data_IF_001261749559
#
_entry.id   IF_001261749559
#
_cell.length_a   1.000
_cell.length_b   1.000
_cell.length_c   1.000
_cell.angle_alpha   90.00
_cell.angle_beta   90.00
_cell.angle_gamma   90.00
#
_symmetry.space_group_name_H-M   'P 1'
#
loop_
_entity.id
_entity.type
_entity.pdbx_description
1 polymer ?
#
# COMPACT_ATOMS: atom_id res chain seq x y z
N UNK A 1 -1.00 15.41 -6.83
CA UNK A 1 -0.94 14.08 -7.07
C UNK A 1 -2.44 13.17 -6.10
N UNK A 2 -2.88 12.51 -7.13
CA UNK A 2 -4.63 11.49 -6.84
C UNK A 2 -4.16 11.01 -5.33
N UNK A 3 -4.77 11.20 -4.62
CA UNK A 3 -5.09 10.67 -3.56
C UNK A 3 -6.64 10.37 -2.88
N UNK A 4 -6.15 8.90 -2.28
CA UNK A 4 -7.79 8.75 -1.56
C UNK A 4 -7.69 9.01 -0.11
N UNK A 5 -8.46 10.33 0.32
CA UNK A 5 -8.76 10.08 1.83
C UNK A 5 -9.55 9.40 2.50
N UNK A 6 -9.18 8.92 4.10
CA UNK A 6 -9.88 7.52 4.71
C UNK A 6 -9.74 8.56 6.01
N UNK A 7 -11.65 8.91 6.94
CA UNK A 7 -11.12 9.44 7.93
C UNK A 7 -12.05 8.07 8.58
N UNK A 8 -11.71 7.91 9.83
CA UNK A 8 -12.72 6.37 10.73
C UNK A 8 -12.72 6.78 11.84
N UNK A 9 -13.86 7.12 12.51
CA UNK A 9 -14.61 7.01 13.71
C UNK A 9 -15.46 5.90 14.36
N UNK A 10 -15.78 6.02 15.32
CA UNK A 10 -17.10 5.03 15.86
C UNK A 10 -18.17 5.86 17.01
N UNK A 11 -19.29 5.69 16.74
CA UNK A 11 -20.04 6.25 17.87
C UNK A 11 -20.09 5.99 19.10
N UNK A 12 -20.23 7.29 19.79
CA UNK A 12 -20.45 7.15 21.75
C UNK A 12 -21.27 7.91 21.80
N UNK A 13 -22.74 7.18 22.66
CA UNK A 13 -23.84 7.98 23.09
C UNK A 13 -23.72 8.86 23.68
N UNK A 14 -22.31 9.10 24.61
CA UNK A 14 -22.35 9.74 25.64
C UNK A 14 -22.21 11.58 25.50
N UNK A 15 -21.87 11.71 23.94
CA UNK A 15 -21.24 13.36 24.14
C UNK A 15 -22.41 14.33 23.41
N UNK A 16 -23.36 14.01 23.23
CA UNK A 16 -24.40 14.42 21.83
C UNK A 16 -24.74 15.59 22.51
N UNK A 17 -25.00 16.29 23.74
CA UNK A 17 -25.80 17.53 24.06
C UNK A 17 -24.66 19.07 23.81
N UNK A 18 -23.43 18.97 23.69
CA UNK A 18 -22.97 20.88 22.98
C UNK A 18 -23.07 20.79 21.74
N UNK A 19 -22.94 19.85 20.52
CA UNK A 19 -23.14 20.12 19.51
C UNK A 19 -24.36 20.05 18.54
N UNK A 20 -25.05 19.48 19.33
CA UNK A 20 -26.58 19.74 18.26
C UNK A 20 -26.66 20.83 18.60
N UNK A 21 -26.73 21.81 19.43
CA UNK A 21 -27.06 23.15 19.82
C UNK A 21 -26.35 23.87 18.26
N UNK A 22 -25.29 23.74 18.48
CA UNK A 22 -24.60 24.46 16.94
C UNK A 22 -25.02 23.73 15.71
N UNK A 23 -25.04 22.42 15.35
CA UNK A 23 -25.91 22.22 14.08
C UNK A 23 -27.42 22.34 13.63
N UNK A 24 -28.50 22.39 15.21
CA UNK A 24 -29.44 22.85 14.96
C UNK A 24 -29.69 24.39 14.49
N UNK A 25 -28.68 25.23 14.88
CA UNK A 25 -28.49 26.48 14.62
C UNK A 25 -28.25 27.07 13.30
N UNK A 26 -27.73 25.64 12.47
CA UNK A 26 -27.35 26.10 11.21
C UNK A 26 -27.70 25.83 10.09
N UNK A 27 -28.77 24.92 10.37
CA UNK A 27 -30.32 24.96 8.98
C UNK A 27 -30.52 26.29 8.90
N UNK A 28 -30.02 26.60 7.45
CA UNK A 28 -30.17 27.86 6.81
C UNK A 28 -28.80 28.66 6.90
N UNK A 29 -27.57 28.22 7.50
CA UNK A 29 -26.69 29.57 6.55
C UNK A 29 -26.00 28.77 5.19
N UNK A 30 -26.07 29.89 4.56
CA UNK A 30 -26.19 28.93 2.95
C UNK A 30 -24.44 29.07 3.00
N UNK A 31 -23.90 27.90 2.23
CA UNK A 31 -22.82 28.01 1.91
C UNK A 31 -21.99 29.30 1.73
N UNK A 32 -21.38 29.79 2.17
CA UNK A 32 -21.09 30.87 2.29
C UNK A 32 -19.37 30.84 0.56
N UNK A 33 -19.87 30.95 -0.61
CA UNK A 33 -19.02 30.97 -1.15
C UNK A 33 -18.66 32.50 -1.93
N UNK A 34 -17.21 32.69 -1.79
CA UNK A 34 -16.66 33.63 -2.01
C UNK A 34 -15.11 33.76 -1.77
N UNK A 35 -14.20 34.60 -2.42
CA UNK A 35 -12.86 35.30 -2.38
C UNK A 35 -12.73 35.83 -1.14
N UNK A 36 -13.47 35.99 -1.30
CA UNK A 36 -13.38 36.81 0.47
C UNK A 36 -12.34 36.79 1.87
N UNK A 37 -11.75 37.40 2.53
CA UNK A 37 -11.39 36.96 3.54
C UNK A 37 -12.15 36.28 4.54
N UNK A 38 -11.48 35.39 5.14
CA UNK A 38 -11.64 34.28 6.29
C UNK A 38 -12.38 35.40 7.61
N UNK A 39 -13.91 35.22 8.17
CA UNK A 39 -14.15 35.82 9.50
C UNK A 39 -13.51 35.34 10.90
N UNK A 40 -13.46 36.31 11.34
CA UNK A 40 -12.48 35.98 12.89
C UNK A 40 -13.74 34.90 13.55
N UNK A 41 -14.86 34.85 13.50
CA UNK A 41 -15.80 33.63 14.22
C UNK A 41 -15.31 32.30 12.97
N UNK A 42 -15.32 32.07 11.90
CA UNK A 42 -14.83 30.96 10.70
C UNK A 42 -13.52 30.56 11.67
N UNK A 43 -12.80 31.66 11.66
CA UNK A 43 -10.90 31.34 12.13
C UNK A 43 -11.16 30.70 13.93
N UNK A 44 -12.01 31.24 15.03
CA UNK A 44 -12.23 30.98 16.25
C UNK A 44 -12.84 29.11 16.04
N UNK A 45 -13.75 29.21 15.41
CA UNK A 45 -14.25 27.64 15.25
C UNK A 45 -13.53 26.58 14.19
N UNK A 46 -12.67 27.24 13.37
CA UNK A 46 -11.36 26.19 13.04
C UNK A 46 -10.57 25.76 14.18
N UNK A 47 -9.76 27.05 14.68
CA UNK A 47 -9.11 26.30 16.21
C UNK A 47 -9.93 25.59 16.85
N UNK A 48 -11.17 25.64 17.33
CA UNK A 48 -12.17 24.84 17.94
C UNK A 48 -11.77 23.27 17.23
N UNK A 49 -12.34 23.41 15.93
CA UNK A 49 -12.60 21.92 15.24
C UNK A 49 -11.27 20.96 15.32
N UNK A 50 -10.01 22.03 15.44
CA UNK A 50 -8.86 21.10 14.78
C UNK A 50 -8.22 20.52 16.74
N UNK A 51 -8.56 21.43 17.76
CA UNK A 51 -8.49 21.41 19.02
C UNK A 51 -9.22 19.82 19.58
N UNK A 52 -10.20 19.94 18.89
CA UNK A 52 -11.49 18.96 19.32
C UNK A 52 -11.18 17.77 18.37
N UNK A 53 -11.07 17.61 17.29
CA UNK A 53 -10.68 16.68 16.10
C UNK A 53 -9.43 16.66 15.52
N UNK A 54 -8.17 16.62 15.85
CA UNK A 54 -6.74 16.89 15.74
C UNK A 54 -6.39 16.64 14.33
N UNK A 55 -7.55 15.15 13.84
CA UNK A 55 -7.41 14.50 12.73
C UNK A 55 -8.41 15.04 10.91
N UNK A 56 -8.60 16.07 11.92
CA UNK A 56 -9.52 16.98 10.38
C UNK A 56 -8.55 17.65 9.96
N UNK A 57 -7.52 17.88 10.48
CA UNK A 57 -6.07 17.98 9.49
C UNK A 57 -6.27 17.38 7.89
N UNK A 58 -6.55 16.15 8.13
CA UNK A 58 -6.40 15.14 7.34
C UNK A 58 -7.71 14.97 5.92
N UNK A 59 -8.43 16.35 6.19
CA UNK A 59 -8.87 16.22 4.87
C UNK A 59 -8.83 17.24 3.90
N UNK A 60 -9.26 16.90 2.81
CA UNK A 60 -8.89 17.83 1.45
C UNK A 60 -9.40 19.48 1.43
N UNK A 61 -10.26 19.59 2.10
CA UNK A 61 -10.90 21.04 2.74
C UNK A 61 -10.05 21.50 3.32
N UNK A 62 -8.90 21.06 4.55
CA UNK A 62 -8.06 21.68 4.99
C UNK A 62 -6.81 21.90 4.60
N UNK A 63 -6.40 21.22 3.48
CA UNK A 63 -5.28 21.85 2.67
C UNK A 63 -6.10 22.90 1.90
N UNK A 64 -7.43 22.51 1.20
CA UNK A 64 -7.45 23.97 -0.14
C UNK A 64 -7.44 25.07 0.69
N UNK A 65 -8.04 24.92 2.26
CA UNK A 65 -8.21 26.00 3.41
C UNK A 65 -6.40 26.85 3.50
N UNK A 66 -5.67 26.38 4.09
CA UNK A 66 -4.61 25.90 3.86
C UNK A 66 -3.46 26.75 3.05
N UNK A 67 -3.99 26.60 1.58
CA UNK A 67 -3.40 26.67 0.69
C UNK A 67 -3.98 28.51 0.49
N UNK A 68 -5.11 28.43 0.40
CA UNK A 68 -6.04 29.56 0.18
C UNK A 68 -6.85 29.82 1.01
N UNK A 69 -6.43 30.80 2.22
CA UNK A 69 -7.42 30.89 3.23
C UNK A 69 -8.60 32.10 2.58
N UNK A 70 -10.16 31.41 2.53
CA UNK A 70 -10.82 32.13 2.23
C UNK A 70 -12.25 31.89 2.55
N UNK A 71 -13.36 32.76 2.77
CA UNK A 71 -14.57 32.67 3.27
C UNK A 71 -15.33 31.41 2.81
N UNK A 72 -14.85 31.00 1.23
CA UNK A 72 -15.55 29.68 0.89
C UNK A 72 -14.42 28.54 1.12
N UNK A 73 -12.94 28.39 1.39
CA UNK A 73 -12.89 27.30 1.74
C UNK A 73 -12.32 27.30 3.04
N UNK A 74 -12.64 28.39 3.95
CA UNK A 74 -12.64 28.07 5.52
C UNK A 74 -14.35 27.48 5.39
N UNK A 75 -15.38 27.67 5.42
CA UNK A 75 -17.04 27.15 4.82
C UNK A 75 -16.99 25.76 4.79
N UNK A 76 -16.00 25.23 3.46
CA UNK A 76 -15.88 23.79 2.98
C UNK A 76 -15.32 22.84 4.36
N UNK A 77 -14.24 23.78 4.43
CA UNK A 77 -13.35 23.03 5.60
C UNK A 77 -14.20 22.51 7.10
N UNK A 78 -14.75 23.84 7.49
CA UNK A 78 -15.78 23.52 9.12
C UNK A 78 -16.75 22.63 8.22
N UNK A 79 -17.66 22.83 7.15
CA UNK A 79 -19.00 22.25 6.62
C UNK A 79 -18.33 20.47 7.35
N UNK A 80 -16.94 20.28 6.20
CA UNK A 80 -16.89 18.70 6.17
C UNK A 80 -16.21 17.85 7.83
N UNK A 81 -15.49 19.23 8.44
CA UNK A 81 -14.73 18.94 9.23
C UNK A 81 -16.03 18.49 10.60
N UNK A 82 -17.46 19.31 10.23
CA UNK A 82 -18.39 19.25 11.52
C UNK A 82 -19.14 17.37 10.90
N UNK A 83 -18.78 17.34 9.31
CA UNK A 83 -19.84 15.99 8.70
C UNK A 83 -19.16 14.79 9.24
N UNK A 84 -17.71 14.88 9.25
CA UNK A 84 -16.72 14.08 9.25
C UNK A 84 -16.82 13.29 11.21
N UNK A 85 -17.23 14.12 11.49
CA UNK A 85 -17.32 14.11 13.56
C UNK A 85 -19.27 14.31 13.73
N UNK A 86 -19.57 13.91 12.97
CA UNK A 86 -21.13 13.95 13.23
C UNK A 86 -21.43 12.69 14.16
N UNK A 87 -20.63 11.54 14.08
CA UNK A 87 -20.99 10.43 14.61
C UNK A 87 -20.73 10.00 16.41
N UNK A 88 -19.84 11.56 16.60
CA UNK A 88 -19.95 12.05 17.92
C UNK A 88 -20.97 12.61 18.69
N UNK A 89 -22.07 13.34 17.84
CA UNK A 89 -22.82 14.20 18.37
C UNK A 89 -24.29 13.50 17.89
N UNK A 90 -24.08 12.56 17.50
CA UNK A 90 -25.75 11.87 17.20
C UNK A 90 -25.74 10.51 17.60
N UNK A 91 -27.13 10.11 17.16
CA UNK A 91 -27.67 8.86 17.79
C UNK A 91 -27.26 7.82 16.43
N UNK A 92 -27.03 6.63 16.21
CA UNK A 92 -26.68 6.10 15.06
C UNK A 92 -27.58 5.96 13.99
N UNK A 93 -29.04 5.59 14.74
CA UNK A 93 -29.93 5.83 13.74
C UNK A 93 -29.86 7.12 13.15
N UNK A 94 -30.13 8.24 14.01
CA UNK A 94 -29.89 10.05 13.61
C UNK A 94 -28.83 9.67 12.57
N UNK A 95 -27.39 9.39 12.97
CA UNK A 95 -26.67 9.36 11.88
C UNK A 95 -26.67 8.64 10.61
N UNK A 96 -27.30 7.60 10.66
CA UNK A 96 -28.04 6.71 9.74
C UNK A 96 -28.89 7.76 8.59
N UNK A 97 -29.61 7.94 9.19
CA UNK A 97 -30.84 8.78 8.41
C UNK A 97 -30.44 10.67 7.97
N UNK A 98 -29.63 10.75 8.60
CA UNK A 98 -28.76 11.98 8.19
C UNK A 98 -27.92 11.95 6.75
N UNK A 99 -27.14 10.52 7.02
CA UNK A 99 -26.15 10.56 5.65
C UNK A 99 -27.20 9.76 4.36
N UNK A 100 -28.41 9.64 4.66
CA UNK A 100 -28.91 8.59 3.48
C UNK A 100 -30.13 9.90 2.98
N UNK A 101 -30.32 11.66 4.14
CA UNK A 101 -31.29 12.17 3.04
C UNK A 101 -31.05 13.37 3.09
N UNK A 102 -29.41 13.88 3.22
CA UNK A 102 -28.47 15.24 3.11
C UNK A 102 -29.20 15.64 1.87
N UNK A 103 -29.06 17.25 1.69
CA UNK A 103 -29.02 17.78 0.53
C UNK A 103 -27.62 16.97 -0.39
N UNK A 104 -27.45 17.20 -1.20
CA UNK A 104 -26.29 16.51 -2.58
C UNK A 104 -26.02 15.14 -2.51
N UNK A 105 -27.21 13.77 -1.63
CA UNK A 105 -26.81 12.55 -1.38
C UNK A 105 -27.32 12.09 -3.12
N UNK A 106 -26.53 11.49 -3.18
CA UNK A 106 -27.30 10.60 -4.54
C UNK A 106 -28.42 9.63 -4.27
N UNK A 107 -29.61 9.29 -4.61
CA UNK A 107 -30.75 9.23 -4.37
C UNK A 107 -30.80 8.18 -5.12
N UNK A 108 -31.24 6.75 -4.51
CA UNK A 108 -31.39 5.63 -4.74
C UNK A 108 -32.78 5.12 -4.78
N UNK A 109 -33.90 6.06 -5.18
CA UNK A 109 -34.92 5.70 -4.88
C UNK A 109 -35.12 7.15 -3.94
N UNK A 110 -36.33 6.73 -2.74
CA UNK A 110 -36.28 8.05 -1.65
C UNK A 110 -35.00 8.57 -1.32
N UNK A 111 -34.13 7.99 -1.19
CA UNK A 111 -32.99 8.08 0.02
C UNK A 111 -31.81 7.70 -0.89
N UNK A 112 -30.42 8.01 -0.31
CA UNK A 112 -29.52 7.55 -0.56
C UNK A 112 -28.31 6.36 -0.72
N UNK A 113 -28.81 5.94 0.54
CA UNK A 113 -28.45 4.57 1.20
C UNK A 113 -28.27 3.77 0.36
N UNK A 114 -27.14 2.56 0.30
CA UNK A 114 -27.15 1.59 -0.23
C UNK A 114 -26.19 0.81 0.26
N UNK A 115 -25.99 -0.48 0.09
CA UNK A 115 -25.34 -1.51 0.66
C UNK A 115 -24.71 -2.87 -0.39
N UNK A 116 -25.00 -4.00 0.34
CA UNK A 116 -24.69 -5.07 -0.38
C UNK A 116 -25.85 -5.63 -1.20
N UNK A 117 -26.97 -5.22 -0.49
CA UNK A 117 -28.55 -5.97 -1.34
C UNK A 117 -28.49 -5.07 -2.27
N UNK A 118 -29.20 -5.13 -3.38
CA UNK A 118 -29.71 -4.84 -4.09
C UNK A 118 -30.91 -3.43 -4.08
N UNK A 119 -31.52 -3.38 -2.62
CA UNK A 119 -32.40 -2.03 -2.41
C UNK A 119 -32.14 -2.40 -0.87
N UNK A 120 -32.27 -0.96 -0.38
CA UNK A 120 -32.14 -0.84 0.91
C UNK A 120 -33.47 -0.15 1.72
N UNK A 121 -34.02 -0.86 2.67
CA UNK A 121 -35.06 -0.49 3.53
C UNK A 121 -34.79 0.65 4.50
N UNK A 122 -34.78 2.10 4.41
CA UNK A 122 -34.21 2.91 5.65
C UNK A 122 -34.83 2.54 6.73
N UNK A 123 -36.17 2.33 7.07
CA UNK A 123 -36.45 2.27 8.15
C UNK A 123 -36.40 1.05 8.84
N UNK A 124 -35.62 -0.01 7.98
CA UNK A 124 -35.31 -1.03 8.53
C UNK A 124 -34.14 -1.34 9.09
N UNK A 125 -33.37 -0.83 8.25
CA UNK A 125 -31.53 -0.23 8.10
C UNK A 125 -31.12 0.45 9.78
N UNK A 126 -32.29 1.42 9.76
CA UNK A 126 -32.46 2.33 11.20
C UNK A 126 -32.81 1.38 12.23
N UNK A 127 -33.69 0.56 12.41
CA UNK A 127 -33.97 -0.65 13.49
C UNK A 127 -33.10 -1.29 14.10
N UNK A 128 -32.52 -2.08 12.78
CA UNK A 128 -31.48 -2.83 12.67
C UNK A 128 -30.49 -2.49 13.59
N UNK A 129 -30.19 -1.20 13.17
CA UNK A 129 -28.88 -0.29 14.03
C UNK A 129 -29.18 0.10 15.32
N UNK A 130 -30.46 0.20 15.60
CA UNK A 130 -31.19 0.75 17.26
C UNK A 130 -30.92 -0.65 18.25
N UNK A 131 -31.36 -1.65 17.20
CA UNK A 131 -31.33 -3.33 18.15
C UNK A 131 -29.98 -3.16 18.59
N UNK A 132 -28.80 -2.90 17.77
CA UNK A 132 -27.54 -3.68 18.14
C UNK A 132 -26.55 -2.65 19.34
N UNK A 133 -26.16 -3.03 19.95
CA UNK A 133 -25.46 -3.22 21.29
C UNK A 133 -23.57 -2.99 20.82
N UNK A 134 -23.06 -2.98 19.81
CA UNK A 134 -22.04 -3.47 19.55
C UNK A 134 -21.32 -1.86 19.22
N UNK A 135 -20.02 -2.09 18.73
CA UNK A 135 -19.48 -1.31 18.14
C UNK A 135 -19.82 -0.83 16.55
N UNK A 136 -20.24 0.26 16.53
CA UNK A 136 -20.68 1.05 14.94
C UNK A 136 -19.72 1.65 14.59
N UNK A 137 -18.77 1.45 13.36
CA UNK A 137 -17.71 2.48 12.78
C UNK A 137 -18.21 3.12 11.65
N UNK A 138 -17.66 4.16 11.57
CA UNK A 138 -17.92 5.58 10.66
C UNK A 138 -17.00 5.97 9.85
N UNK A 139 -17.02 5.56 8.57
CA UNK A 139 -15.71 5.60 7.71
C UNK A 139 -16.10 6.41 6.99
N UNK A 140 -15.54 7.64 6.16
CA UNK A 140 -15.08 8.78 5.19
C UNK A 140 -14.31 8.23 4.10
N UNK A 141 -14.83 7.96 2.95
CA UNK A 141 -13.94 8.00 1.71
C UNK A 141 -13.82 9.31 0.48
N UNK A 142 -13.34 10.04 0.21
CA UNK A 142 -13.10 10.89 -0.66
C UNK A 142 -12.02 11.02 -1.16
N UNK A 143 -12.12 12.02 -2.82
CA UNK A 143 -11.04 11.87 -3.72
C UNK A 143 -11.73 13.49 -3.96
N UNK A 144 -10.40 14.20 -4.41
CA UNK A 144 -10.40 15.49 -5.28
C UNK A 144 -11.68 15.20 -6.34
N UNK A 145 -12.74 16.37 -7.02
CA UNK A 145 -13.41 16.18 -8.16
C UNK A 145 -12.79 15.71 -9.21
N UNK A 146 -11.53 15.76 -9.48
CA UNK A 146 -11.25 16.20 -10.82
C UNK A 146 -10.84 14.57 -11.16
N UNK A 147 -10.35 14.03 -9.99
CA UNK A 147 -10.08 12.50 -9.87
C UNK A 147 -11.35 11.66 -9.72
N UNK A 148 -12.30 11.83 -8.53
CA UNK A 148 -13.40 11.22 -9.39
C UNK A 148 -13.99 11.17 -10.94
N UNK A 149 -14.08 11.96 -11.58
CA UNK A 149 -14.88 12.17 -12.38
C UNK A 149 -13.94 11.42 -13.23
N UNK A 150 -12.46 11.54 -13.40
CA UNK A 150 -11.40 10.17 -14.25
C UNK A 150 -11.55 9.02 -14.04
N UNK A 151 -11.71 8.66 -12.96
CA UNK A 151 -11.09 7.33 -12.63
C UNK A 151 -12.86 6.79 -12.42
N UNK A 152 -14.23 7.28 -12.76
CA UNK A 152 -15.31 7.10 -12.67
C UNK A 152 -16.22 6.70 -11.37
N UNK A 153 -15.43 7.44 -10.68
CA UNK A 153 -16.25 7.33 -8.96
C UNK A 153 -16.60 8.41 -8.58
N UNK A 154 -17.50 9.40 -9.20
CA UNK A 154 -18.12 10.41 -9.36
C UNK A 154 -19.66 10.21 -9.08
N UNK A 155 -19.98 8.90 -9.10
CA UNK A 155 -21.57 8.30 -8.92
C UNK A 155 -21.58 7.12 -7.37
N UNK A 156 -22.82 7.04 -6.73
CA UNK A 156 -22.96 5.94 -5.88
C UNK A 156 -22.66 4.24 -6.43
N UNK A 157 -22.74 4.45 -7.65
CA UNK A 157 -22.74 2.40 -8.83
C UNK A 157 -21.57 2.28 -8.16
N UNK A 158 -20.22 3.10 -8.91
CA UNK A 158 -19.18 2.84 -8.75
C UNK A 158 -18.50 2.88 -7.41
N UNK A 159 -18.91 3.30 -6.29
CA UNK A 159 -18.62 3.44 -5.06
C UNK A 159 -19.15 2.31 -4.20
N UNK A 160 -20.47 1.88 -4.21
CA UNK A 160 -20.86 0.51 -4.43
C UNK A 160 -20.36 -0.66 -5.36
N UNK A 161 -19.77 -0.78 -6.25
CA UNK A 161 -19.24 -1.26 -6.35
C UNK A 161 -17.59 -1.87 -6.22
N UNK A 162 -16.66 -0.89 -5.65
CA UNK A 162 -15.94 -0.90 -4.98
C UNK A 162 -15.87 -1.81 -3.58
N UNK A 163 -16.89 -1.01 -2.59
CA UNK A 163 -17.02 -1.67 -1.80
C UNK A 163 -17.87 -3.05 -1.54
N UNK A 164 -18.53 -3.56 -2.59
CA UNK A 164 -18.50 -5.17 -2.43
C UNK A 164 -17.26 -5.60 -3.02
N UNK A 165 -16.53 -5.74 -4.13
CA UNK A 165 -15.52 -6.05 -4.31
C UNK A 165 -14.61 -6.21 -3.04
N UNK A 166 -14.53 -5.29 -2.18
CA UNK A 166 -12.81 -5.38 -1.41
C UNK A 166 -14.48 -5.60 0.29
N UNK A 167 -15.20 -5.91 0.47
CA UNK A 167 -15.76 -6.53 1.61
C UNK A 167 -15.36 -7.04 2.62
N UNK A 168 -14.43 -8.18 1.59
CA UNK A 168 -13.85 -9.37 2.73
C UNK A 168 -12.36 -8.13 3.12
N UNK A 169 -11.66 -7.99 2.26
CA UNK A 169 -10.58 -7.09 3.08
C UNK A 169 -10.67 -6.48 4.12
N UNK A 170 -12.27 -5.32 4.12
CA UNK A 170 -12.64 -4.57 5.01
C UNK A 170 -13.19 -5.15 5.99
N UNK A 171 -13.53 -6.08 5.98
CA UNK A 171 -14.28 -7.58 6.90
C UNK A 171 -13.50 -7.42 8.09
N UNK A 172 -11.77 -8.22 7.44
CA UNK A 172 -10.42 -9.11 7.92
C UNK A 172 -10.23 -7.81 8.40
N UNK A 173 -9.60 -6.31 7.85
CA UNK A 173 -8.84 -5.52 8.37
C UNK A 173 -9.89 -4.81 9.79
N UNK A 174 -10.86 -5.14 10.15
CA UNK A 174 -11.67 -4.68 11.28
C UNK A 174 -11.94 -5.71 12.10
N UNK A 175 -11.64 -6.78 11.65
CA UNK A 175 -11.76 -8.31 12.43
C UNK A 175 -13.17 -8.58 12.85
N UNK A 176 -13.81 -8.32 11.92
CA UNK A 176 -15.05 -8.97 11.81
C UNK A 176 -14.98 -10.01 10.56
N UNK A 177 -15.99 -11.44 11.17
CA UNK A 177 -16.00 -12.45 10.10
C UNK A 177 -16.30 -12.18 9.16
N UNK A 178 -16.29 -12.15 7.55
CA UNK A 178 -17.15 -11.86 6.53
C UNK A 178 -18.88 -11.91 6.61
N UNK A 179 -19.17 -13.12 7.27
CA UNK A 179 -20.66 -13.77 7.44
C UNK A 179 -21.32 -12.28 8.42
N UNK A 180 -20.59 -12.22 9.22
CA UNK A 180 -21.22 -11.20 10.85
C UNK A 180 -20.88 -9.58 10.06
N UNK A 181 -20.21 -9.11 8.95
CA UNK A 181 -20.17 -8.15 8.16
C UNK A 181 -20.96 -7.31 7.73
N UNK A 182 -21.76 -5.93 8.30
CA UNK A 182 -22.90 -5.65 7.92
C UNK A 182 -22.64 -4.15 7.47
N UNK A 183 -22.54 -3.19 6.46
CA UNK A 183 -22.18 -2.16 6.08
C UNK A 183 -23.51 -1.81 5.37
N UNK A 184 -23.50 -0.06 5.27
CA UNK A 184 -24.49 0.90 4.85
C UNK A 184 -23.36 1.86 4.09
N UNK A 185 -23.74 2.27 3.07
CA UNK A 185 -22.93 3.74 2.44
C UNK A 185 -23.79 4.59 1.97
N UNK A 186 -23.33 6.23 1.77
CA UNK A 186 -24.14 6.66 1.33
C UNK A 186 -23.12 7.60 0.45
N UNK A 187 -23.49 8.29 -0.89
CA UNK A 187 -22.72 8.81 -1.75
C UNK A 187 -23.20 10.17 -1.87
N UNK A 188 -22.07 11.48 -1.16
CA UNK A 188 -22.59 13.13 -1.01
C UNK A 188 -21.86 13.27 -3.03
N UNK A 189 -22.25 13.74 -3.58
CA UNK A 189 -22.31 14.40 -4.66
C UNK A 189 -21.77 16.15 -4.66
N UNK A 190 -20.40 15.64 -3.68
CA UNK A 190 -19.86 17.82 -3.14
C UNK A 190 -18.91 18.05 -4.53
N UNK A 191 -19.09 19.54 -4.86
CA UNK A 191 -18.59 19.85 -5.72
C UNK A 191 -17.60 19.98 -5.52
N UNK A 192 -16.65 20.10 -4.75
CA UNK A 192 -15.02 19.91 -4.70
C UNK A 192 -14.70 18.61 -4.51
N UNK A 193 -14.83 18.10 -3.34
CA UNK A 193 -14.72 16.24 -2.86
C UNK A 193 -15.64 16.04 -2.46
N UNK A 194 -15.58 14.89 -4.03
CA UNK A 194 -17.06 13.81 -3.71
C UNK A 194 -16.63 12.88 -2.65
N UNK A 195 -17.78 12.23 -1.64
CA UNK A 195 -17.13 11.54 -0.62
C UNK A 195 -18.31 10.55 -0.38
N UNK A 196 -17.95 9.78 0.10
CA UNK A 196 -18.66 8.45 1.02
C UNK A 196 -18.90 8.64 2.09
N UNK A 197 -20.03 8.48 3.22
CA UNK A 197 -19.98 7.89 4.69
C UNK A 197 -20.31 6.42 4.40
N UNK A 198 -19.78 5.58 4.74
CA UNK A 198 -19.67 4.39 5.52
C UNK A 198 -20.12 3.77 7.19
N UNK A 199 -21.06 3.43 7.18
CA UNK A 199 -21.35 2.59 8.65
C UNK A 199 -20.99 1.08 8.42
N UNK A 200 -20.04 0.58 9.68
CA UNK A 200 -20.37 -1.03 9.14
C UNK A 200 -20.11 -1.26 10.80
N UNK A 201 -20.23 -2.61 10.94
CA UNK A 201 -20.50 -3.14 12.40
C UNK A 201 -20.46 -4.79 12.80
N UNK A 202 -20.50 -5.46 13.38
CA UNK A 202 -20.55 -7.10 13.44
C UNK A 202 -22.37 -7.74 13.62
N UNK A 203 -22.85 -8.63 13.36
CA UNK A 203 -23.45 -8.91 13.69
C UNK A 203 -23.56 -9.98 15.33
N UNK A 204 -21.82 -9.96 16.10
CA UNK A 204 -21.94 -9.68 16.99
C UNK A 204 -21.41 -8.71 17.88
N UNK A 205 -21.88 -8.37 19.00
CA UNK A 205 -21.34 -6.80 19.34
C UNK A 205 -19.69 -6.98 19.88
N UNK A 206 -19.48 -8.38 20.28
CA UNK A 206 -18.26 -8.33 20.68
C UNK A 206 -17.11 -8.49 19.60
N UNK A 207 -17.29 -8.17 18.28
CA UNK A 207 -16.81 -8.07 17.22
C UNK A 207 -16.09 -6.65 16.77
N UNK A 208 -15.54 -6.36 15.93
CA UNK A 208 -15.46 -5.17 15.21
C UNK A 208 -14.33 -4.15 15.27
N UNK A 209 -13.17 -4.66 15.79
CA UNK A 209 -12.33 -3.78 16.23
C UNK A 209 -11.57 -3.24 15.18
N UNK A 210 -11.00 -1.79 14.69
CA UNK A 210 -10.47 -1.06 13.99
C UNK A 210 -9.01 -0.34 14.93
N UNK A 211 -7.74 -1.19 14.28
CA UNK A 211 -6.84 -0.93 14.45
C UNK A 211 -5.82 0.27 13.58
N UNK A 212 -5.01 1.29 13.73
CA UNK A 212 -4.38 1.84 12.79
C UNK A 212 -3.67 1.25 11.98
N UNK A 213 -3.23 -0.23 11.83
CA UNK A 213 -2.73 -0.74 10.92
C UNK A 213 -3.97 -1.46 10.12
N UNK A 214 -5.51 -1.64 10.39
CA UNK A 214 -6.69 -2.16 9.91
C UNK A 214 -6.96 -0.99 8.89
N UNK A 215 -6.77 0.48 9.90
CA UNK A 215 -7.11 1.90 8.86
C UNK A 215 -6.29 1.71 7.15
N UNK A 216 -5.33 1.54 7.80
CA UNK A 216 -3.95 1.23 6.63
C UNK A 216 -4.06 0.60 5.85
N UNK A 217 -4.32 -0.68 5.82
CA UNK A 217 -4.69 -1.63 5.16
C UNK A 217 -6.13 -1.58 3.82
N UNK A 218 -7.10 -0.98 4.96
CA UNK A 218 -8.24 -0.54 4.32
C UNK A 218 -8.34 0.81 3.04
N UNK A 219 -7.29 1.38 3.31
CA UNK A 219 -7.23 2.72 2.90
C UNK A 219 -6.29 2.32 1.47
N UNK A 220 -4.95 1.37 1.96
CA UNK A 220 -4.38 0.53 0.61
C UNK A 220 -4.70 -0.29 -0.41
N UNK A 221 -6.01 -0.61 -0.02
CA UNK A 221 -6.65 -1.81 -0.98
C UNK A 221 -7.26 -0.90 -1.73
N UNK A 222 -8.25 0.32 -1.11
CA UNK A 222 -8.99 0.70 -2.21
C UNK A 222 -7.86 1.59 -3.00
N UNK A 223 -7.19 2.55 -2.61
CA UNK A 223 -6.04 3.05 -3.47
C UNK A 223 -5.59 2.36 -4.42
N UNK A 224 -5.32 0.77 -4.20
CA UNK A 224 -4.74 -0.13 -5.38
C UNK A 224 -5.40 -0.12 -6.42
N UNK A 225 -7.05 -0.16 -6.43
CA UNK A 225 -7.39 -0.10 -7.16
C UNK A 225 -8.19 0.85 -7.58
N UNK A 226 -8.24 1.95 -6.93
CA UNK A 226 -8.59 3.39 -7.73
C UNK A 226 -8.49 3.67 -8.66
N UNK A 227 -6.58 3.77 -7.86
CA UNK A 227 -5.37 4.47 -8.85
C UNK A 227 -4.72 3.47 -9.69
N UNK A 228 -4.97 1.98 -9.58
CA UNK A 228 -4.21 0.80 -10.57
C UNK A 228 -3.47 0.94 -11.58
N UNK A 229 -3.61 2.27 -12.32
CA UNK A 229 -3.43 2.22 -13.67
C UNK A 229 -1.75 3.44 -13.41
N UNK A 230 -2.28 4.52 -12.29
CA UNK A 230 -1.24 5.42 -12.16
C UNK A 230 -0.15 4.47 -11.40
N UNK A 231 -0.63 3.61 -10.27
CA UNK A 231 0.40 2.98 -9.14
C UNK A 231 1.18 1.84 -10.01
N UNK A 232 0.42 1.18 -11.16
CA UNK A 232 1.41 0.48 -11.94
C UNK A 232 2.69 1.52 -12.65
N UNK A 233 2.37 2.41 -13.32
CA UNK A 233 3.35 3.18 -13.76
C UNK A 233 4.35 4.02 -13.19
N UNK A 234 3.75 4.24 -11.32
CA UNK A 234 5.07 4.45 -10.55
C UNK A 234 5.97 3.60 -10.17
N UNK A 235 5.48 2.11 -10.15
CA UNK A 235 5.77 0.88 -9.91
C UNK A 235 7.45 0.34 -10.41
N UNK A 236 6.52 0.68 -12.21
CA UNK A 236 7.47 0.73 -13.76
C UNK A 236 8.66 1.97 -13.41
N UNK A 237 8.20 2.84 -13.11
CA UNK A 237 9.46 3.86 -12.65
C UNK A 237 10.31 3.66 -11.87
N UNK A 238 9.79 3.23 -10.63
CA UNK A 238 10.36 2.77 -9.70
C UNK A 238 11.55 1.69 -9.58
N UNK A 239 11.07 0.55 -10.43
CA UNK A 239 12.10 -0.47 -11.40
C UNK A 239 12.76 0.08 -12.28
N UNK A 240 12.67 0.83 -12.94
CA UNK A 240 13.56 2.05 -13.91
C UNK A 240 14.93 2.28 -12.76
N UNK A 241 14.77 3.21 -12.24
CA UNK A 241 15.26 4.06 -11.02
C UNK A 241 15.96 3.06 -10.18
N UNK A 242 15.49 1.96 -9.98
CA UNK A 242 16.08 0.98 -9.36
C UNK A 242 17.05 0.47 -10.08
N UNK A 243 16.96 0.01 -11.27
CA UNK A 243 18.30 -0.74 -12.15
C UNK A 243 19.32 0.32 -12.15
N UNK A 244 18.92 1.69 -12.89
CA UNK A 244 19.71 2.74 -13.17
C UNK A 244 20.26 3.33 -12.24
N UNK A 245 20.63 3.35 -10.63
CA UNK A 245 21.02 2.99 -9.31
C UNK A 245 21.92 2.28 -9.70
N UNK A 246 21.73 1.14 -9.88
CA UNK A 246 23.06 -0.08 -9.73
C UNK A 246 23.90 0.05 -10.50
N UNK A 247 23.39 0.17 -11.46
CA UNK A 247 23.90 0.71 -12.98
C UNK A 247 24.88 1.45 -12.71
N UNK A 248 24.69 3.16 -12.40
CA UNK A 248 25.64 4.23 -12.15
C UNK A 248 26.31 3.42 -10.77
N UNK A 249 25.83 2.94 -10.25
CA UNK A 249 26.99 2.44 -9.26
C UNK A 249 28.23 1.75 -9.44
N UNK A 250 27.63 1.11 -10.22
CA UNK A 250 28.25 -0.68 -10.74
C UNK A 250 29.73 0.38 -11.80
N UNK A 251 29.23 1.43 -12.68
CA UNK A 251 29.85 2.25 -13.85
C UNK A 251 30.88 3.13 -12.78
N UNK A 252 30.09 3.99 -12.39
CA UNK A 252 31.48 4.79 -10.86
C UNK A 252 32.55 4.09 -10.15
N UNK A 253 31.37 2.71 -9.51
CA UNK A 253 32.86 2.02 -9.04
C UNK A 253 33.49 1.57 -10.13
N UNK A 254 33.41 1.56 -11.11
CA UNK A 254 34.67 0.80 -12.10
C UNK A 254 35.70 1.77 -12.68
N UNK A 255 35.24 3.08 -12.81
CA UNK A 255 36.15 3.87 -12.73
C UNK A 255 36.93 4.28 -11.54
N UNK A 256 36.13 4.36 -10.67
CA UNK A 256 36.68 4.17 -10.21
C UNK A 256 38.32 3.41 -9.39
N UNK A 257 37.76 1.51 -9.78
CA UNK A 257 38.78 1.31 -9.67
C UNK A 257 40.05 1.28 -10.49
N UNK A 258 39.78 1.28 -11.87
CA UNK A 258 40.78 1.82 -12.82
C UNK A 258 41.27 2.52 -12.41
N UNK A 259 41.32 4.16 -11.74
CA UNK A 259 41.81 5.30 -11.57
C UNK A 259 42.80 4.67 -10.20
N UNK A 260 42.45 3.86 -9.44
CA UNK A 260 43.67 3.61 -8.36
C UNK A 260 44.52 2.48 -9.05
N UNK A 261 44.35 2.10 -10.10
CA UNK A 261 45.55 0.98 -10.67
C UNK A 261 46.01 2.08 -11.65
N UNK A 262 45.93 2.46 -12.37
CA UNK A 262 46.63 3.59 -12.98
C UNK A 262 46.68 4.95 -12.70
N UNK A 263 46.49 5.64 -12.01
CA UNK A 263 46.41 6.87 -11.38
C UNK A 263 46.30 7.17 -9.95
N UNK A 264 46.14 9.02 -9.46
CA UNK A 264 45.42 9.09 -8.68
C UNK A 264 44.32 8.84 -8.49
N UNK A 265 43.65 8.17 -7.60
CA UNK A 265 42.47 7.97 -7.30
C UNK A 265 41.67 9.69 -6.99
N UNK A 266 40.16 10.25 -7.31
CA UNK A 266 39.78 11.56 -7.44
C UNK A 266 39.33 11.47 -5.69
N UNK A 267 38.67 10.48 -5.23
CA UNK A 267 38.49 9.76 -3.81
C UNK A 267 38.84 9.47 -2.85
N UNK A 268 39.85 9.97 -2.27
CA UNK A 268 41.05 9.21 -1.32
C UNK A 268 39.94 8.66 -0.33
N UNK A 269 38.81 9.08 0.18
CA UNK A 269 38.08 8.13 0.88
C UNK A 269 37.85 6.60 0.50
N UNK A 270 37.28 6.34 -0.48
CA UNK A 270 36.58 5.70 -1.28
C UNK A 270 38.07 4.52 -1.53
N UNK A 271 39.28 5.12 -1.80
CA UNK A 271 40.63 4.27 -2.20
C UNK A 271 40.70 3.71 -0.46
N UNK A 272 40.90 4.46 0.36
CA UNK A 272 41.61 4.08 1.44
C UNK A 272 40.55 3.62 1.97
N UNK A 273 39.54 3.24 2.22
CA UNK A 273 38.10 2.59 2.59
C UNK A 273 38.36 1.10 2.22
N UNK A 274 38.89 0.99 0.50
CA UNK A 274 38.79 -0.09 -0.67
C UNK A 274 39.86 -1.11 -0.01
N UNK A 275 41.58 -0.03 -0.01
CA UNK A 275 42.40 -0.78 0.44
C UNK A 275 42.36 -1.53 2.17
N UNK A 276 41.21 -0.80 2.78
CA UNK A 276 41.27 -1.50 4.12
C UNK A 276 40.15 -3.02 3.81
N UNK A 277 39.55 -2.73 3.22
CA UNK A 277 38.52 -3.86 2.79
C UNK A 277 39.26 -5.12 1.96
N UNK A 278 40.04 -4.74 1.39
CA UNK A 278 41.06 -6.08 0.47
C UNK A 278 42.27 -6.79 1.63
N UNK A 279 42.22 -5.66 2.66
CA UNK A 279 43.83 -6.15 3.72
C UNK A 279 42.42 -6.90 4.61
N UNK A 280 41.39 -6.90 5.18
CA UNK A 280 40.59 -7.43 5.88
C UNK A 280 40.10 -8.60 5.61
N UNK A 281 39.61 -8.69 3.99
CA UNK A 281 39.35 -10.17 3.73
C UNK A 281 40.20 -11.14 3.25
N UNK A 282 41.57 -10.71 3.67
CA UNK A 282 42.66 -11.78 3.64
C UNK A 282 42.34 -12.71 4.60
N UNK A 283 41.95 -12.13 6.09
CA UNK A 283 41.88 -13.04 7.17
C UNK A 283 40.51 -13.26 7.46
N UNK A 284 39.28 -12.80 6.52
CA UNK A 284 38.19 -13.28 6.57
C UNK A 284 38.07 -15.19 6.00
N UNK A 285 37.48 -15.77 6.56
CA UNK A 285 37.13 -17.12 6.85
C UNK A 285 35.18 -17.29 6.40
N UNK A 286 35.02 -18.03 5.32
CA UNK A 286 33.79 -18.47 5.10
C UNK A 286 33.22 -17.65 3.81
N UNK A 287 31.73 -17.11 3.67
CA UNK A 287 30.91 -16.31 2.62
C UNK A 287 31.06 -15.06 3.05
N UNK A 288 32.04 -14.17 1.57
CA UNK A 288 32.31 -13.27 1.54
C UNK A 288 30.93 -12.39 1.05
N UNK A 289 30.36 -12.28 1.48
CA UNK A 289 28.85 -11.21 1.13
C UNK A 289 28.67 -10.87 2.45
N UNK A 290 27.82 -9.21 2.33
CA UNK A 290 27.51 -8.35 3.24
C UNK A 290 26.65 -9.19 4.36
N UNK A 291 25.61 -9.60 4.50
CA UNK A 291 24.82 -10.64 5.38
C UNK A 291 25.93 -11.11 6.37
N UNK A 292 27.15 -11.62 5.79
CA UNK A 292 27.85 -13.11 6.86
C UNK A 292 29.53 -12.04 6.90
N UNK A 293 29.46 -10.95 6.60
CA UNK A 293 30.67 -10.09 7.25
C UNK A 293 30.52 -9.78 8.95
N UNK A 294 31.89 -9.64 9.77
CA UNK A 294 31.44 -8.97 10.78
C UNK A 294 31.24 -7.28 10.44
N UNK A 295 30.51 -6.90 11.38
CA UNK A 295 30.26 -5.12 11.94
C UNK A 295 31.74 -4.42 11.57
N UNK A 296 32.60 -5.04 12.13
CA UNK A 296 33.86 -3.44 11.90
C UNK A 296 33.58 -3.63 9.06
N UNK A 297 33.83 -5.05 8.79
CA UNK A 297 33.75 -5.24 7.71
C UNK A 297 32.36 -4.29 6.92
N UNK A 298 31.53 -4.83 7.57
CA UNK A 298 29.87 -4.15 7.20
C UNK A 298 30.16 -2.69 7.04
N UNK A 299 30.65 -1.81 8.20
CA UNK A 299 31.49 -0.52 8.29
C UNK A 299 31.92 0.19 7.07
N UNK A 300 33.02 -0.88 6.77
CA UNK A 300 33.84 -0.31 5.64
C UNK A 300 32.89 0.06 4.53
N UNK A 301 32.17 -0.98 4.41
CA UNK A 301 31.12 -1.88 3.08
C UNK A 301 30.80 -0.25 2.83
N UNK A 302 29.69 -0.04 4.20
CA UNK A 302 28.74 0.97 4.54
C UNK A 302 29.20 2.80 4.10
N UNK A 303 30.44 2.49 4.40
CA UNK A 303 31.33 3.47 4.36
C UNK A 303 31.76 4.00 2.69
N UNK A 304 32.02 2.85 2.28
CA UNK A 304 32.08 3.21 1.04
C UNK A 304 31.12 3.16 -0.21
N UNK A 305 29.82 2.54 0.37
CA UNK A 305 28.97 3.08 -0.26
C UNK A 305 28.20 4.26 -0.47
N UNK A 306 28.20 5.17 0.70
CA UNK A 306 27.84 6.19 0.67
C UNK A 306 28.44 7.09 0.32
N UNK A 307 29.91 6.98 0.36
CA UNK A 307 30.74 8.02 -0.38
C UNK A 307 30.22 7.77 -1.87
N UNK A 308 29.98 6.27 -2.23
CA UNK A 308 29.72 6.28 -3.74
C UNK A 308 28.26 7.19 -4.07
N UNK A 309 27.42 7.18 -3.23
CA UNK A 309 26.47 7.89 -3.26
C UNK A 309 25.90 9.10 -3.84
N UNK A 310 27.12 9.83 -2.80
CA UNK A 310 27.77 11.44 -3.42
C UNK A 310 28.38 11.75 -4.81
N UNK A 311 29.04 10.50 -5.45
CA UNK A 311 28.97 10.71 -7.13
C UNK A 311 28.61 11.30 -7.72
N UNK A 312 28.15 12.38 -8.80
CA UNK A 312 27.10 13.01 -9.44
C UNK A 312 25.75 11.97 -9.97
N UNK A 313 26.66 11.42 -10.95
CA UNK A 313 25.74 9.97 -11.26
C UNK A 313 24.84 9.25 -10.49
N UNK A 314 24.88 8.62 -9.93
CA UNK A 314 24.75 7.89 -8.13
C UNK A 314 23.59 8.92 -7.57
N UNK A 315 24.34 9.66 -7.10
CA UNK A 315 23.35 10.86 -6.53
C UNK A 315 22.05 11.18 -7.31
N UNK A 316 22.44 11.23 -8.39
CA UNK A 316 21.20 11.64 -9.31
C UNK A 316 20.03 10.46 -9.42
N UNK A 317 21.08 9.79 -9.61
CA UNK A 317 19.97 8.29 -9.66
C UNK A 317 19.12 7.87 -7.98
N UNK A 318 19.89 8.25 -7.30
CA UNK A 318 19.36 8.03 -5.66
C UNK A 318 18.33 9.08 -5.37
N UNK A 319 18.39 10.45 -5.68
CA UNK A 319 17.34 11.36 -5.61
C UNK A 319 16.42 10.86 -6.71
N UNK A 320 16.29 10.54 -7.64
CA UNK A 320 15.48 10.22 -8.38
C UNK A 320 14.45 9.13 -7.85
N UNK A 321 15.11 8.00 -7.46
CA UNK A 321 14.64 7.15 -6.61
C UNK A 321 14.04 7.49 -5.53
N UNK A 322 13.85 8.36 -4.42
CA UNK A 322 13.62 8.76 -3.28
C UNK A 322 12.67 9.57 -4.11
N UNK A 323 12.74 10.33 -4.75
CA UNK A 323 11.13 11.11 -5.19
C UNK A 323 10.20 10.15 -5.89
N UNK A 324 10.40 9.26 -6.50
CA UNK A 324 9.51 8.23 -7.07
C UNK A 324 9.00 7.82 -5.68
N UNK A 325 9.82 7.49 -4.49
CA UNK A 325 9.35 6.59 -3.03
C UNK A 325 8.27 7.51 -2.46
N UNK A 326 8.87 8.90 -2.22
CA UNK A 326 7.52 9.78 -2.26
C UNK A 326 6.60 10.04 -2.70
N UNK A 327 6.81 10.14 -3.64
CA UNK A 327 5.20 9.70 -4.63
C UNK A 327 4.67 8.61 -3.98
N UNK A 328 5.04 7.52 -4.08
CA UNK A 328 4.14 6.48 -3.63
C UNK A 328 3.83 6.67 -2.36
N UNK A 329 4.45 7.33 -1.23
CA UNK A 329 4.18 7.39 -0.14
C UNK A 329 3.14 8.21 -0.11
N UNK A 330 3.00 9.57 -1.03
CA UNK A 330 1.59 10.64 -1.00
C UNK A 330 0.59 9.61 -1.49
N UNK A 331 0.84 9.12 -2.22
CA UNK A 331 -0.48 8.20 -2.81
C UNK A 331 -1.32 7.67 -1.98
N UNK A 332 -0.51 6.69 -0.66
CA UNK A 332 -1.00 5.88 -0.13
C UNK A 332 -1.26 6.94 1.21
N UNK A 333 -1.31 8.25 0.91
CA UNK A 333 -1.74 9.48 2.44
C UNK A 333 -1.58 9.48 3.17
N UNK A 334 0.30 8.60 2.82
CA UNK A 334 1.06 9.23 4.32
C UNK A 334 1.37 10.60 4.39
N UNK A 335 1.23 11.44 5.47
CA UNK A 335 1.23 12.96 5.81
C UNK A 335 3.12 12.71 6.75
N UNK A 336 3.40 12.26 6.78
CA UNK A 336 4.68 11.76 7.48
C UNK A 336 5.79 12.14 6.53
N UNK A 337 6.43 12.91 6.14
CA UNK A 337 7.81 13.04 4.95
C UNK A 337 8.40 11.78 5.22
N UNK A 338 9.10 11.19 4.40
CA UNK A 338 10.15 9.74 4.37
C UNK A 338 11.14 10.15 4.86
N UNK A 339 12.00 9.99 5.77
CA UNK A 339 13.04 9.98 5.52
C UNK A 339 13.69 9.30 4.61
N UNK A 340 14.82 10.39 3.90
CA UNK A 340 16.19 9.85 3.00
C UNK A 340 16.90 9.62 3.69
N UNK A 341 16.60 7.91 4.21
CA UNK A 341 18.32 7.31 4.92
C UNK A 341 19.20 6.89 3.61
N UNK A 342 20.78 7.29 4.17
CA UNK A 342 21.83 6.87 3.45
C UNK A 342 21.71 5.85 2.62
N UNK A 343 22.02 5.66 1.33
CA UNK A 343 22.30 4.56 0.71
C UNK A 343 22.63 2.91 1.17
N UNK A 344 23.62 2.97 2.19
CA UNK A 344 24.10 1.63 2.67
C UNK A 344 22.51 1.44 3.76
N UNK A 345 22.20 2.61 4.25
CA UNK A 345 21.10 1.65 5.50
C UNK A 345 19.35 1.38 4.27
N UNK A 346 20.13 1.38 3.19
CA UNK A 346 18.55 0.91 2.40
C UNK A 346 18.82 -0.69 1.83
N UNK A 347 17.82 -1.24 2.37
CA UNK A 347 17.55 -2.69 2.29
C UNK A 347 17.65 -3.53 1.17
N UNK A 348 16.72 -2.48 0.18
CA UNK A 348 16.92 -3.13 -1.54
C UNK A 348 18.31 -3.15 -1.99
N UNK A 349 19.28 -2.44 -1.91
CA UNK A 349 20.74 -2.42 -2.38
C UNK A 349 21.41 -3.04 -1.86
N UNK A 350 21.23 -3.90 -1.45
CA UNK A 350 22.00 -4.76 -0.66
C UNK A 350 23.17 -5.44 -1.97
N UNK A 351 22.71 -4.93 -3.21
CA UNK A 351 23.34 -5.42 -4.33
C UNK A 351 24.63 -5.01 -4.46
N UNK A 352 24.52 -3.49 -4.50
CA UNK A 352 25.53 -2.75 -4.30
C UNK A 352 26.90 -3.09 -3.53
N UNK A 353 26.19 -3.30 -2.46
CA UNK A 353 27.19 -3.86 -1.33
C UNK A 353 27.98 -4.92 -0.90
N UNK A 354 27.54 -5.92 -2.06
CA UNK A 354 28.04 -7.35 -2.73
C UNK A 354 28.92 -7.37 -4.09
N UNK A 355 28.53 -6.15 -4.37
CA UNK A 355 29.56 -5.82 -5.53
C UNK A 355 30.45 -5.17 -4.99
N UNK A 356 30.79 -4.36 -4.65
CA UNK A 356 32.04 -4.18 -3.82
C UNK A 356 32.85 -4.78 -3.20
N UNK A 357 32.26 -5.77 -2.62
CA UNK A 357 32.90 -7.11 -1.75
C UNK A 357 33.74 -7.57 -2.98
N UNK A 358 32.77 -8.18 -3.85
CA UNK A 358 33.17 -9.09 -4.73
C UNK A 358 34.53 -8.45 -5.56
N UNK A 359 34.85 -6.93 -6.22
CA UNK A 359 35.66 -6.31 -6.80
C UNK A 359 36.76 -6.20 -5.22
N UNK A 360 36.70 -6.01 -3.88
CA UNK A 360 37.65 -5.96 -3.30
C UNK A 360 38.18 -7.32 -3.14
N UNK A 361 37.35 -8.39 -3.44
CA UNK A 361 37.95 -9.90 -3.19
C UNK A 361 38.86 -9.93 -4.96
N UNK A 362 38.52 -9.72 -6.17
CA UNK A 362 39.18 -9.64 -7.07
C UNK A 362 40.17 -8.74 -7.27
N UNK A 363 40.22 -7.71 -6.60
CA UNK A 363 41.95 -7.24 -6.60
C UNK A 363 42.73 -7.91 -5.68
N UNK A 364 41.86 -8.41 -4.30
CA UNK A 364 43.10 -8.78 -3.83
C UNK A 364 43.60 -10.76 -3.88
N UNK A 365 42.79 -10.84 -5.08
CA UNK A 365 43.65 -12.36 -5.64
C UNK A 365 43.81 -11.85 -7.12
N UNK A 366 44.22 -10.66 -7.59
CA UNK A 366 44.96 -10.00 -9.03
C UNK A 366 44.20 -10.87 -9.84
N UNK A 367 42.67 -10.71 -9.72
CA UNK A 367 42.18 -11.50 -10.93
C UNK A 367 40.99 -10.40 -11.48
N UNK A 368 40.70 -10.50 -13.12
CA UNK A 368 40.52 -9.34 -14.07
C UNK A 368 39.08 -8.59 -12.58
N UNK A 369 39.52 -7.35 -12.93
CA UNK A 369 38.04 -5.96 -12.38
C UNK A 369 36.91 -5.92 -13.37
N UNK A 370 36.13 -5.52 -13.58
CA UNK A 370 35.23 -5.17 -14.21
C UNK A 370 35.10 -4.89 -15.81
N UNK A 371 36.84 -4.68 -16.17
CA UNK A 371 36.82 -4.75 -17.72
C UNK A 371 36.74 -6.05 -18.62
N UNK A 372 37.15 -7.29 -17.76
CA UNK A 372 37.47 -8.48 -18.82
C UNK A 372 36.23 -9.18 -18.78
N UNK A 373 34.82 -9.17 -17.96
CA UNK A 373 33.78 -9.34 -17.42
C UNK A 373 33.09 -9.35 -18.81
N UNK A 374 33.62 -8.02 -19.78
CA UNK A 374 32.79 -7.31 -20.97
C UNK A 374 33.59 -8.43 -22.48
N UNK A 375 34.63 -9.26 -21.71
CA UNK A 375 35.31 -9.79 -22.80
C UNK A 375 35.45 -11.16 -22.57
N UNK A 376 34.77 -12.10 -21.63
CA UNK A 376 34.52 -12.94 -21.35
C UNK A 376 32.90 -13.17 -21.46
N UNK A 377 32.25 -13.13 -22.17
CA UNK A 377 30.71 -13.46 -21.98
C UNK A 377 30.46 -15.33 -22.35
N UNK A 378 30.89 -15.75 -21.25
CA UNK A 378 30.11 -17.46 -20.83
C UNK A 378 29.79 -17.22 -20.06
N UNK A 379 28.99 -17.94 -19.05
CA UNK A 379 28.03 -17.34 -18.33
C UNK A 379 27.75 -18.19 -16.72
N UNK A 380 28.29 -18.25 -16.03
CA UNK A 380 28.18 -18.29 -14.26
C UNK A 380 27.65 -17.49 -13.30
N UNK A 381 27.34 -16.23 -14.18
CA UNK A 381 26.71 -15.46 -13.33
C UNK A 381 24.89 -15.76 -13.94
N UNK A 382 24.61 -16.04 -14.91
CA UNK A 382 23.58 -16.12 -15.70
C UNK A 382 23.11 -17.32 -14.94
N UNK A 383 23.32 -18.32 -14.55
CA UNK A 383 22.96 -19.13 -13.66
C UNK A 383 22.64 -18.67 -12.44
N UNK A 384 22.82 -17.68 -11.44
CA UNK A 384 21.90 -16.99 -10.56
C UNK A 384 21.11 -15.93 -10.55
N UNK A 385 21.33 -15.46 -11.96
CA UNK A 385 20.48 -14.08 -12.24
C UNK A 385 19.07 -15.37 -13.31
N UNK A 386 19.44 -16.19 -13.81
CA UNK A 386 18.58 -16.99 -14.40
C UNK A 386 17.93 -17.37 -13.32
N UNK A 387 18.36 -18.17 -12.01
CA UNK A 387 17.77 -18.41 -11.16
C UNK A 387 16.83 -17.61 -10.36
N UNK A 388 17.25 -16.74 -10.06
CA UNK A 388 16.46 -15.45 -9.54
C UNK A 388 15.38 -14.79 -10.25
N UNK A 389 15.76 -14.44 -11.85
CA UNK A 389 14.60 -14.37 -12.27
C UNK A 389 13.32 -15.50 -12.65
N UNK A 390 14.12 -16.41 -12.61
CA UNK A 390 13.11 -17.32 -13.07
C UNK A 390 11.96 -17.72 -11.77
N UNK A 391 12.85 -17.80 -10.50
CA UNK A 391 12.02 -17.10 -9.10
C UNK A 391 11.37 -16.08 -8.79
N UNK A 392 11.70 -15.14 -9.40
CA UNK A 392 10.35 -14.00 -9.49
C UNK A 392 9.46 -14.20 -10.44
N UNK A 393 9.86 -14.73 -11.52
CA UNK A 393 8.74 -15.06 -13.00
C UNK A 393 8.00 -16.03 -12.16
N UNK A 394 8.52 -16.87 -11.72
CA UNK A 394 7.47 -18.02 -11.12
C UNK A 394 6.42 -17.50 -10.15
N UNK A 395 6.93 -16.50 -8.89
CA UNK A 395 6.70 -15.50 -7.96
C UNK A 395 5.50 -14.49 -8.83
N UNK A 396 5.78 -14.19 -9.55
CA UNK A 396 4.35 -13.46 -11.21
C UNK A 396 3.33 -14.42 -10.85
N UNK A 397 4.13 -14.96 -12.13
CA UNK A 397 2.87 -16.02 -12.26
C UNK A 397 2.26 -16.31 -11.29
N UNK A 398 2.26 -16.88 -10.61
CA UNK A 398 1.83 -17.62 -9.19
C UNK A 398 1.20 -16.56 -8.92
N UNK A 399 1.21 -15.39 -8.95
CA UNK A 399 0.28 -14.22 -8.22
C UNK A 399 -1.02 -14.21 -9.27
N UNK A 400 -0.50 -13.95 -10.32
CA UNK A 400 -1.57 -13.64 -11.41
C UNK A 400 -2.68 -14.64 -11.48
N UNK A 401 -2.11 -16.24 -11.46
CA UNK A 401 -2.90 -17.56 -11.24
C UNK A 401 -3.85 -17.62 -10.77
N UNK A 402 -3.44 -16.87 -9.22
CA UNK A 402 -3.98 -17.20 -7.82
C UNK A 402 -5.09 -16.15 -7.76
N UNK A 403 -5.13 -14.84 -8.51
CA UNK A 403 -6.27 -14.10 -8.57
C UNK A 403 -7.31 -14.10 -9.26
N UNK A 404 -6.56 -14.89 -10.66
CA UNK A 404 -7.81 -15.56 -11.50
C UNK A 404 -8.40 -16.60 -10.69
N UNK A 405 -8.01 -17.67 -9.67
CA UNK A 405 -8.72 -18.58 -8.85
C UNK A 405 -9.40 -17.66 -7.76
N UNK A 406 -9.25 -16.43 -7.49
CA UNK A 406 -10.11 -16.11 -6.62
C UNK A 406 -10.80 -15.47 -6.70
N UNK A 407 -11.25 -14.77 -8.40
CA UNK A 407 -11.99 -13.70 -9.09
C UNK A 407 -13.74 -14.88 -9.37
N UNK A 408 -14.40 -14.66 -8.31
CA UNK A 408 -16.20 -15.01 -8.62
C UNK A 408 -16.50 -15.00 -9.92
N UNK A 409 -15.91 -14.05 -10.66
CA UNK A 409 -16.51 -13.54 -12.31
C UNK A 409 -15.64 -14.23 -13.20
N UNK A 410 -14.77 -14.69 -12.94
CA UNK A 410 -13.91 -15.34 -13.82
C UNK A 410 -14.16 -16.36 -14.88
N UNK A 411 -14.49 -16.52 -16.22
CA UNK A 411 -15.10 -17.17 -16.82
C UNK A 411 -14.09 -18.64 -16.59
N UNK A 412 -14.55 -20.02 -16.89
CA UNK A 412 -14.72 -21.11 -16.29
C UNK A 412 -13.18 -21.52 -17.52
N UNK A 413 -13.07 -20.52 -18.67
CA UNK A 413 -12.18 -21.11 -19.26
C UNK A 413 -10.64 -20.37 -18.61
N UNK A 414 -10.90 -19.28 -17.79
CA UNK A 414 -9.19 -18.20 -17.10
C UNK A 414 -9.51 -19.09 -16.39
N UNK A 415 -10.38 -19.65 -15.02
CA UNK A 415 -9.86 -20.34 -14.45
C UNK A 415 -9.40 -21.60 -14.74
N UNK A 416 -9.48 -22.84 -15.86
CA UNK A 416 -9.23 -23.56 -16.60
C UNK A 416 -7.72 -23.56 -16.78
N UNK A 417 -7.42 -21.75 -17.29
CA UNK A 417 -6.26 -21.84 -17.62
C UNK A 417 -5.29 -21.39 -16.35
N UNK A 418 -5.36 -20.71 -15.50
CA UNK A 418 -4.84 -20.02 -14.41
C UNK A 418 -4.94 -21.78 -13.34
N UNK A 419 -5.29 -22.80 -13.10
CA UNK A 419 -4.96 -23.81 -12.86
C UNK A 419 -3.65 -24.63 -13.70
N UNK A 420 -4.01 -24.37 -15.11
CA UNK A 420 -2.94 -25.33 -15.76
C UNK A 420 -1.46 -24.79 -15.35
N UNK A 421 -1.48 -23.28 -15.18
CA UNK A 421 -0.59 -22.40 -14.83
C UNK A 421 0.23 -22.96 -13.81
N UNK A 422 -0.73 -22.63 -12.99
CA UNK A 422 -0.24 -23.44 -11.29
C UNK A 422 -0.03 -24.64 -11.18
N UNK A 423 -0.40 -25.36 -12.14
CA UNK A 423 0.41 -27.37 -12.52
C UNK A 423 1.83 -26.93 -12.95
N UNK A 424 1.93 -26.50 -13.80
CA UNK A 424 3.26 -25.41 -14.79
C UNK A 424 4.43 -25.64 -14.11
N UNK A 425 3.66 -24.34 -12.83
CA UNK A 425 4.35 -24.25 -11.26
C UNK A 425 5.06 -25.10 -10.40
N UNK A 426 4.01 -26.13 -9.90
CA UNK A 426 4.15 -26.94 -8.95
C UNK A 426 5.48 -28.29 -9.91
N UNK A 427 5.43 -28.52 -11.05
CA UNK A 427 6.00 -29.38 -11.96
C UNK A 427 7.65 -28.52 -11.89
N UNK A 428 8.04 -27.11 -11.70
CA UNK A 428 9.38 -26.53 -11.91
C UNK A 428 9.36 -26.45 -10.28
N UNK A 429 8.84 -27.30 -9.43
CA UNK A 429 8.94 -26.91 -7.82
C UNK A 429 8.85 -25.89 -7.18
N UNK A 430 7.49 -25.05 -7.72
CA UNK A 430 6.75 -24.13 -6.86
C UNK A 430 6.06 -24.42 -6.31
N UNK A 431 6.47 -24.78 -5.02
CA UNK A 431 5.55 -25.84 -3.52
C UNK A 431 4.24 -25.19 -3.51
N UNK A 432 4.30 -23.72 -2.81
CA UNK A 432 3.07 -22.74 -3.05
C UNK A 432 1.89 -23.39 -3.84
N UNK A 433 2.07 -23.68 -5.03
CA UNK A 433 1.09 -23.93 -5.96
C UNK A 433 0.50 -24.71 -6.17
N UNK A 434 0.55 -26.44 -5.40
CA UNK A 434 -0.31 -27.01 -5.10
C UNK A 434 -0.95 -26.91 -3.66
N UNK A 435 -0.88 -25.96 -2.84
CA UNK A 435 -1.68 -25.69 -1.64
C UNK A 435 -3.21 -24.74 -2.58
N UNK A 436 -2.71 -23.86 -2.97
CA UNK A 436 -3.75 -22.83 -3.90
C UNK A 436 -4.71 -23.68 -4.68
N UNK A 437 -4.42 -24.75 -5.52
CA UNK A 437 -4.63 -26.04 -6.28
C UNK A 437 -5.86 -26.64 -5.36
N UNK A 438 -5.48 -26.93 -4.14
CA UNK A 438 -6.12 -27.59 -3.25
C UNK A 438 -7.38 -26.75 -2.65
N UNK A 439 -7.27 -25.33 -2.03
CA UNK A 439 -8.01 -24.47 -1.82
C UNK A 439 -8.89 -24.67 -3.17
N UNK A 440 -8.90 -24.66 -4.67
CA UNK A 440 -9.60 -23.63 -5.60
C UNK A 440 -10.34 -25.03 -5.40
N UNK A 441 -10.23 -26.49 -5.70
CA UNK A 441 -10.91 -27.59 -5.79
C UNK A 441 -11.64 -27.89 -4.83
N UNK A 442 -11.11 -27.19 -3.14
CA UNK A 442 -12.22 -27.66 -1.90
C UNK A 442 -13.61 -26.20 -1.76
N UNK A 443 -13.07 -25.26 -2.35
CA UNK A 443 -14.17 -24.03 -2.17
C UNK A 443 -15.30 -23.92 -3.50
N UNK A 444 -16.27 -23.37 -2.15
CA UNK A 444 -17.67 -23.51 -3.45
C UNK A 444 -17.51 -22.23 -4.77
N UNK A 445 -16.19 -21.85 -4.80
CA UNK A 445 -16.34 -20.22 -5.69
C UNK A 445 -16.40 -20.81 -7.06
N UNK A 446 -16.41 -22.30 -7.27
CA UNK A 446 -15.83 -22.48 -8.71
C UNK A 446 -17.25 -23.94 -9.33
N UNK A 447 -17.67 -23.96 -10.65
CA UNK A 447 -18.45 -24.74 -10.94
C UNK A 447 -16.88 -26.07 -11.40
N UNK A 448 -15.87 -25.86 -11.03
CA UNK A 448 -15.10 -26.96 -11.21
C UNK A 448 -14.68 -27.44 -9.66
N UNK A 449 -15.36 -27.22 -8.37
CA UNK A 449 -15.09 -28.07 -7.30
C UNK A 449 -15.24 -29.71 -7.74
N UNK A 450 -14.26 -30.20 -7.08
CA UNK A 450 -13.10 -31.30 -6.93
C UNK A 450 -12.65 -32.09 -5.69
N UNK A 451 -13.60 -32.12 -4.34
CA UNK A 451 -12.85 -33.03 -3.21
C UNK A 451 -11.56 -33.55 -3.44
N UNK A 452 -11.86 -34.62 -4.42
CA UNK A 452 -10.75 -35.76 -4.73
C UNK A 452 -9.46 -34.89 -4.96
N UNK A 453 -9.55 -34.18 -6.09
CA UNK A 453 -8.74 -33.41 -6.64
C UNK A 453 -7.79 -32.53 -5.50
N UNK A 454 -8.92 -31.92 -4.38
CA UNK A 454 -8.32 -31.15 -3.39
C UNK A 454 -7.89 -31.93 -2.56
N UNK A 455 -7.93 -33.08 -2.08
CA UNK A 455 -7.27 -33.98 -1.32
C UNK A 455 -5.54 -34.78 -2.20
N UNK A 456 -6.31 -34.84 -3.07
CA UNK A 456 -4.44 -34.92 -4.00
C UNK A 456 -3.79 -33.80 -3.76
N UNK A 457 -3.68 -32.67 -4.01
CA UNK A 457 -3.28 -31.67 -3.96
C UNK A 457 -2.37 -31.30 -2.74
N UNK A 458 -3.01 -31.55 -1.55
CA UNK A 458 -3.46 -31.24 -0.15
C UNK A 458 -1.84 -32.70 0.11
N UNK A 459 -2.23 -34.10 -0.31
CA UNK A 459 -1.54 -34.67 -0.24
C UNK A 459 -0.22 -34.72 -0.49
N UNK A 460 0.15 -34.51 -2.23
CA UNK A 460 1.18 -34.32 -2.83
C UNK A 460 2.31 -33.04 -2.35
N UNK A 461 1.87 -31.71 -1.81
CA UNK A 461 2.05 -31.33 -1.20
C UNK A 461 2.71 -31.45 0.50
N UNK A 462 2.57 -32.55 1.20
CA UNK A 462 3.10 -33.16 2.26
C UNK A 462 4.02 -34.00 2.12
N UNK A 463 4.06 -34.74 1.04
CA UNK A 463 5.28 -35.73 0.38
C UNK A 463 6.62 -34.95 0.01
N UNK A 464 6.48 -34.09 -1.18
CA UNK A 464 7.73 -33.13 -1.18
C UNK A 464 7.73 -32.61 0.10
N UNK A 465 7.29 -31.67 0.70
CA UNK A 465 7.47 -31.21 2.03
C UNK A 465 8.39 -32.29 2.81
N UNK A 466 8.16 -33.38 3.00
CA UNK A 466 9.16 -34.74 4.00
C UNK A 466 10.38 -35.23 3.27
N UNK A 467 10.40 -34.72 1.85
CA UNK A 467 11.72 -35.10 1.52
C UNK A 467 12.47 -33.78 1.54
N UNK A 468 12.06 -32.65 1.79
CA UNK A 468 13.30 -31.49 2.40
C UNK A 468 13.79 -31.45 3.21
N UNK A 469 13.42 -31.95 4.83
CA UNK A 469 13.64 -31.94 5.94
C UNK A 469 14.35 -33.27 6.24
N UNK A 470 14.79 -33.85 5.40
CA UNK A 470 15.99 -35.21 5.99
C UNK A 470 17.25 -34.23 5.84
N UNK A 471 17.92 -34.24 6.92
CA UNK A 471 19.42 -33.89 6.96
C UNK A 471 19.76 -35.24 6.39
N UNK A 472 20.90 -34.95 5.14
CA UNK A 472 22.00 -35.62 4.99
C UNK A 472 22.51 -36.34 5.93
N UNK A 473 22.00 -37.08 6.88
CA UNK A 473 23.06 -37.98 7.83
C UNK A 473 24.09 -39.03 6.93
N UNK A 474 25.32 -38.44 7.24
CA UNK A 474 26.30 -38.99 6.26
C UNK A 474 26.62 -40.77 6.38
N UNK A 475 27.26 -40.98 5.69
CA UNK A 475 28.48 -41.42 5.37
C UNK A 475 29.67 -41.48 4.87
#
# INVERSE_FOLDING_TARGET
MAKLVQKSGYIKSEKAGGYMKYIATREGVEKLTGNGPVTKGQQELIQKLLHDFPDAVELFEYEDYRKAPTLGTASAFITMALDANLHEINSESGYMSYIATRPRVERRGTHGLFSSAAAVDLDAAMSELEAHDGNVWTIIYSLRREDAARLGYDNADAWRGLLMMHAQDLAKAMKIPADHFRWYAAFHNEGHHPHIHMMVWSDDPKEGFLTREGIAAMRSKLTNTIFRDEMIQIYERKDVAYKELIEAAQDTMRELIQKMEHQLCDNPVIEKQMRQLVQALETTTGKKQYGYLKKPLKALVDTIVDELARQPEVAKCYETWNQIRDELNECYGSRTPREHLPLSQQKEFRRIKNDIIREAENIRLGLPTFEDEKMQDEPETAHEEQRSNSVYEQARRYRAAKTILQDVYALDEEHAEAVRELEQLWAKGYTVAAHQLGKFYRDDLSTMRDHKKAERWFKERRIKYQYIDLPSKGL
#
